data_IF_775987882488
#
_entry.id   IF_775987882488
#
_cell.length_a   1.000
_cell.length_b   1.000
_cell.length_c   1.000
_cell.angle_alpha   90.00
_cell.angle_beta   90.00
_cell.angle_gamma   90.00
#
_symmetry.space_group_name_H-M   'P 1'
#
loop_
_entity.id
_entity.type
_entity.pdbx_description
1 polymer ?
#
# COMPACT_ATOMS: atom_id res chain seq x y z
N UNK A 1 -26.19 -59.06 32.11
CA UNK A 1 -25.70 -58.31 31.11
C UNK A 1 -25.55 -58.98 29.81
N UNK A 2 -25.89 -58.92 28.29
CA UNK A 2 -25.49 -59.85 27.18
C UNK A 2 -24.49 -58.78 26.70
N UNK A 3 -23.50 -59.26 26.18
CA UNK A 3 -22.27 -58.59 26.06
C UNK A 3 -22.52 -57.78 24.69
N UNK A 4 -23.65 -57.94 24.17
CA UNK A 4 -24.01 -57.15 22.78
C UNK A 4 -24.34 -55.60 22.88
N UNK A 5 -24.92 -55.72 24.27
CA UNK A 5 -25.04 -54.17 25.00
C UNK A 5 -24.19 -53.28 25.27
N UNK A 6 -23.03 -54.33 26.02
CA UNK A 6 -22.15 -53.25 26.22
C UNK A 6 -21.52 -53.04 24.86
N UNK A 7 -20.99 -53.62 23.70
CA UNK A 7 -20.94 -53.48 22.61
C UNK A 7 -21.40 -52.36 21.83
N UNK A 8 -22.53 -52.61 21.69
CA UNK A 8 -23.42 -51.17 21.47
C UNK A 8 -23.22 -50.10 22.21
N UNK A 9 -23.29 -50.22 23.23
CA UNK A 9 -22.99 -49.04 24.17
C UNK A 9 -21.41 -48.01 24.18
N UNK A 10 -20.58 -49.25 23.85
CA UNK A 10 -19.49 -48.95 23.51
C UNK A 10 -19.28 -48.03 22.20
N UNK A 11 -19.37 -48.59 21.18
CA UNK A 11 -19.88 -48.47 19.40
C UNK A 11 -20.83 -46.71 19.66
N UNK A 12 -21.67 -46.61 20.00
CA UNK A 12 -22.34 -45.21 20.02
C UNK A 12 -22.12 -43.91 20.87
N UNK A 13 -21.32 -44.63 22.11
CA UNK A 13 -19.70 -43.16 22.59
C UNK A 13 -18.58 -43.25 21.53
N UNK A 14 -17.74 -44.12 21.10
CA UNK A 14 -17.08 -43.84 20.45
C UNK A 14 -17.64 -43.07 19.00
N UNK A 15 -19.11 -43.36 18.18
CA UNK A 15 -19.29 -42.48 16.99
C UNK A 15 -19.77 -41.20 17.66
N UNK A 16 -20.16 -40.91 18.30
CA UNK A 16 -20.54 -39.87 19.21
C UNK A 16 -19.09 -38.69 19.54
N UNK A 17 -17.99 -39.63 19.92
CA UNK A 17 -16.50 -38.58 20.19
C UNK A 17 -16.35 -38.38 18.94
N UNK A 18 -15.91 -39.49 17.73
CA UNK A 18 -15.79 -38.97 16.33
C UNK A 18 -16.56 -37.80 15.20
N UNK A 19 -17.80 -37.71 15.83
CA UNK A 19 -19.03 -36.70 15.15
C UNK A 19 -18.80 -35.28 15.81
N UNK A 20 -18.49 -35.56 16.84
CA UNK A 20 -18.00 -34.33 17.42
C UNK A 20 -15.91 -33.78 17.10
N UNK A 21 -15.25 -34.47 16.94
CA UNK A 21 -13.79 -34.27 16.61
C UNK A 21 -14.15 -33.92 14.78
N UNK A 22 -15.28 -34.68 14.42
CA UNK A 22 -15.16 -34.39 12.99
C UNK A 22 -15.76 -32.83 12.76
N UNK A 23 -17.23 -32.48 13.96
CA UNK A 23 -17.71 -31.43 13.29
C UNK A 23 -16.95 -30.43 13.38
N UNK A 24 -15.58 -30.16 14.78
CA UNK A 24 -15.00 -29.65 15.11
C UNK A 24 -13.68 -29.26 13.80
N UNK A 25 -13.02 -30.10 13.65
CA UNK A 25 -12.42 -30.00 12.25
C UNK A 25 -13.14 -29.14 11.30
N UNK A 26 -14.01 -29.88 10.66
CA UNK A 26 -14.85 -29.06 9.92
C UNK A 26 -15.03 -27.47 10.01
N UNK A 27 -15.49 -26.92 11.36
CA UNK A 27 -15.83 -25.94 11.44
C UNK A 27 -14.72 -24.57 11.58
N UNK A 28 -13.58 -25.53 11.92
CA UNK A 28 -12.11 -24.92 12.48
C UNK A 28 -11.52 -24.47 10.68
N UNK A 29 -11.85 -25.49 9.65
CA UNK A 29 -11.55 -25.37 8.22
C UNK A 29 -12.05 -24.45 7.83
N UNK A 30 -13.59 -24.10 7.92
CA UNK A 30 -14.30 -22.86 7.26
C UNK A 30 -13.80 -21.83 8.28
N UNK A 31 -13.35 -21.58 9.15
CA UNK A 31 -13.54 -20.43 9.64
C UNK A 31 -12.11 -19.84 8.95
N UNK A 32 -11.16 -20.67 8.66
CA UNK A 32 -9.78 -20.53 7.80
C UNK A 32 -9.68 -19.68 6.31
N UNK A 33 -10.86 -20.78 6.22
CA UNK A 33 -10.92 -20.21 4.33
C UNK A 33 -11.80 -18.72 4.33
N UNK A 34 -12.99 -18.55 5.27
CA UNK A 34 -13.33 -17.22 5.38
C UNK A 34 -12.62 -16.12 6.02
N UNK A 35 -11.72 -16.87 6.74
CA UNK A 35 -10.25 -15.96 7.07
C UNK A 35 -9.35 -14.71 5.55
N UNK A 36 -9.01 -16.50 5.37
CA UNK A 36 -8.52 -15.69 4.08
C UNK A 36 -9.06 -15.38 2.87
N UNK A 37 -10.47 -15.85 2.63
CA UNK A 37 -11.17 -14.57 1.99
C UNK A 37 -11.00 -13.13 2.33
N UNK A 38 -11.56 -13.53 3.36
CA UNK A 38 -11.93 -11.65 3.75
C UNK A 38 -10.67 -11.39 3.71
N UNK A 39 -9.42 -11.60 4.26
CA UNK A 39 -8.65 -10.95 3.89
C UNK A 39 -8.36 -10.50 2.60
N UNK A 40 -8.42 -11.56 1.60
CA UNK A 40 -7.70 -11.39 0.18
C UNK A 40 -9.03 -10.21 -0.18
N UNK A 41 -10.20 -9.83 0.25
CA UNK A 41 -10.92 -9.19 -0.29
C UNK A 41 -10.66 -7.24 0.66
N UNK A 42 -10.31 -7.30 1.82
CA UNK A 42 -9.79 -6.52 1.82
C UNK A 42 -8.77 -5.90 1.48
N UNK A 43 -7.37 -6.64 0.86
CA UNK A 43 -6.23 -6.28 0.67
C UNK A 43 -6.44 -5.80 -0.34
N UNK A 44 -7.31 -6.10 -1.42
CA UNK A 44 -7.60 -6.16 -2.62
C UNK A 44 -8.19 -4.76 -3.10
N UNK A 45 -9.34 -4.65 -1.89
CA UNK A 45 -10.09 -3.31 -1.83
C UNK A 45 -9.18 -2.14 -1.61
N UNK A 46 -8.39 -2.49 -0.48
CA UNK A 46 -7.02 -1.40 -0.11
C UNK A 46 -6.60 -0.80 -1.59
N UNK A 47 -5.69 -1.77 -2.21
CA UNK A 47 -4.90 -1.80 -2.91
C UNK A 47 -5.51 -1.65 -4.26
N UNK A 48 -6.79 -1.92 -4.94
CA UNK A 48 -6.94 -0.79 -5.95
C UNK A 48 -7.85 0.58 -5.18
N UNK A 49 -7.99 1.06 -3.83
CA UNK A 49 -8.52 2.22 -3.95
C UNK A 49 -6.91 3.15 -3.64
N UNK A 50 -6.14 2.72 -3.76
CA UNK A 50 -5.03 3.34 -3.26
C UNK A 50 -4.49 3.62 -4.94
N UNK A 51 -4.48 2.44 -5.48
CA UNK A 51 -3.64 2.69 -7.08
C UNK A 51 -4.84 3.71 -7.73
N UNK A 52 -6.31 3.77 -7.82
CA UNK A 52 -7.16 4.42 -8.03
C UNK A 52 -6.42 5.98 -7.88
N UNK A 53 -6.54 6.22 -6.65
CA UNK A 53 -6.23 7.50 -6.20
C UNK A 53 -4.63 7.87 -6.48
N UNK A 54 -4.19 7.16 -6.95
CA UNK A 54 -2.45 7.62 -7.17
C UNK A 54 -2.61 7.88 -8.97
N UNK A 55 -3.11 6.75 -9.79
CA UNK A 55 -3.91 6.90 -11.17
C UNK A 55 -4.49 8.30 -11.16
N UNK A 56 -5.28 8.80 -10.34
CA UNK A 56 -6.55 10.30 -10.77
C UNK A 56 -5.21 11.44 -10.46
N UNK A 57 -4.19 11.35 -10.01
CA UNK A 57 -3.31 11.93 -9.48
C UNK A 57 -2.45 12.08 -10.98
N UNK A 58 -1.90 11.16 -11.35
CA UNK A 58 -1.13 11.63 -12.42
C UNK A 58 -2.03 11.48 -14.15
N UNK A 59 -3.35 11.12 -13.99
CA UNK A 59 -4.62 11.54 -15.28
C UNK A 59 -4.74 12.44 -15.04
N UNK A 60 -5.02 13.14 -14.00
CA UNK A 60 -5.45 14.77 -13.58
C UNK A 60 -4.94 15.78 -14.92
N UNK A 61 -5.75 16.44 -15.50
CA UNK A 61 -5.64 17.65 -16.45
C UNK A 61 -4.86 19.08 -15.66
N UNK A 62 -5.08 18.77 -14.50
CA UNK A 62 -4.69 19.73 -13.21
C UNK A 62 -2.96 19.84 -13.24
N UNK A 63 -2.16 21.06 -13.93
CA UNK A 63 -0.99 21.07 -13.73
C UNK A 63 -0.33 20.89 -12.21
N UNK A 64 -1.16 21.16 -11.08
CA UNK A 64 -0.78 21.13 -9.98
C UNK A 64 -1.52 20.67 -9.40
N UNK A 65 -1.41 19.59 -9.14
CA UNK A 65 -2.50 18.86 -8.03
C UNK A 65 -1.64 18.44 -6.81
N UNK A 66 -2.20 18.38 -5.81
CA UNK A 66 -1.68 17.69 -4.23
C UNK A 66 -2.52 16.94 -3.85
N UNK A 67 -3.13 15.82 -3.55
CA UNK A 67 -3.58 14.77 -3.27
C UNK A 67 -3.58 14.27 -1.77
N UNK A 68 -3.98 13.97 -0.31
CA UNK A 68 -3.44 13.50 0.64
C UNK A 68 -4.82 12.46 1.09
N UNK A 69 -4.61 11.43 0.93
CA UNK A 69 -4.89 10.28 1.62
C UNK A 69 -4.75 10.01 2.82
N UNK A 70 -5.70 10.28 3.40
CA UNK A 70 -5.61 9.42 5.12
C UNK A 70 -5.57 7.99 5.12
N UNK A 71 -4.63 7.59 5.86
CA UNK A 71 -4.05 5.86 5.79
C UNK A 71 -4.56 5.36 7.08
N UNK A 72 -5.35 6.60 7.97
CA UNK A 72 -5.88 5.79 9.17
C UNK A 72 -6.97 4.82 9.15
N UNK A 73 -8.02 5.05 8.38
CA UNK A 73 -9.31 3.94 7.60
C UNK A 73 -8.26 2.46 7.31
N UNK A 74 -6.84 2.78 6.05
CA UNK A 74 -6.36 1.44 5.71
C UNK A 74 -5.58 0.96 6.38
N UNK A 75 -5.16 1.21 7.01
CA UNK A 75 -3.55 1.29 7.92
C UNK A 75 -4.22 0.46 9.59
N UNK A 76 -5.41 0.63 9.82
CA UNK A 76 -6.06 0.48 11.08
C UNK A 76 -7.27 -0.58 11.06
N UNK A 77 -7.34 -1.44 9.52
CA UNK A 77 -8.43 -2.31 9.93
C UNK A 77 -7.63 -3.46 10.02
N UNK A 78 -7.60 -4.20 11.24
CA UNK A 78 -7.43 -4.92 12.23
C UNK A 78 -7.55 -5.12 13.46
N UNK A 79 -7.56 -6.42 13.74
CA UNK A 79 -7.99 -6.37 15.54
C UNK A 79 -6.12 -6.68 16.06
N UNK A 80 -6.01 -6.40 17.36
CA UNK A 80 -4.46 -6.17 17.47
C UNK A 80 -3.33 -7.08 17.76
N UNK A 81 -3.83 -8.60 17.09
CA UNK A 81 -3.28 -9.30 17.16
C UNK A 81 -2.97 -9.82 15.21
N UNK A 82 -3.68 -9.89 14.32
CA UNK A 82 -3.86 -10.41 12.70
C UNK A 82 -4.35 -9.70 11.71
N UNK A 83 -4.53 -8.14 11.58
CA UNK A 83 -4.62 -7.61 10.15
C UNK A 83 -4.14 -6.30 10.66
N UNK A 84 -2.99 -5.70 10.82
CA UNK A 84 -2.28 -4.42 10.69
C UNK A 84 -1.78 -4.91 8.59
N UNK A 85 -2.41 -4.07 7.91
CA UNK A 85 -1.64 -3.93 6.39
C UNK A 85 -0.52 -3.40 6.45
N UNK A 86 0.70 -3.48 5.89
CA UNK A 86 1.47 -2.81 5.33
C UNK A 86 1.13 -2.93 3.63
N UNK A 87 1.51 -1.69 3.26
CA UNK A 87 1.24 -0.99 1.84
C UNK A 87 2.68 -0.78 1.18
N UNK A 88 3.01 -1.36 -0.19
CA UNK A 88 4.58 -1.08 -0.27
C UNK A 88 4.01 -0.37 -2.01
N UNK A 89 4.54 0.91 -1.89
CA UNK A 89 5.05 1.28 -3.26
C UNK A 89 5.72 1.46 -4.20
N UNK A 90 6.31 0.26 -4.97
CA UNK A 90 7.22 -0.08 -5.64
C UNK A 90 7.08 1.29 -6.84
N UNK A 91 8.15 1.72 -7.21
CA UNK A 91 7.94 2.34 -8.47
C UNK A 91 8.92 1.41 -9.76
N UNK A 92 8.65 1.26 -10.77
CA UNK A 92 9.19 0.64 -12.46
C UNK A 92 9.09 1.33 -13.41
N UNK A 93 10.39 2.27 -12.82
CA UNK A 93 10.69 3.27 -14.55
C UNK A 93 10.58 2.20 -15.90
N UNK A 94 9.86 2.68 -16.78
CA UNK A 94 9.82 2.33 -18.07
C UNK A 94 11.22 1.76 -18.74
N UNK A 95 11.70 1.01 -19.48
CA UNK A 95 12.86 0.21 -19.49
C UNK A 95 13.25 0.34 -20.64
N UNK A 96 12.43 1.73 -21.62
CA UNK A 96 12.79 2.67 -22.99
C UNK A 96 12.24 3.73 -22.82
N UNK A 97 12.22 4.66 -23.72
CA UNK A 97 12.23 5.75 -24.19
C UNK A 97 10.52 5.84 -24.64
N UNK A 98 9.48 6.03 -24.82
CA UNK A 98 8.01 5.44 -24.75
C UNK A 98 7.29 4.03 -24.54
N UNK A 99 8.27 4.08 -23.27
CA UNK A 99 7.38 2.48 -22.45
C UNK A 99 6.64 3.08 -21.60
N UNK A 100 5.74 2.14 -21.38
CA UNK A 100 4.72 2.53 -19.93
C UNK A 100 5.57 1.93 -18.74
N UNK A 101 5.75 3.27 -17.86
CA UNK A 101 6.04 2.53 -16.68
C UNK A 101 4.93 2.37 -15.45
N UNK A 102 5.70 1.96 -14.41
CA UNK A 102 3.96 0.93 -13.85
C UNK A 102 4.65 1.87 -11.80
N UNK A 103 3.70 1.79 -11.39
CA UNK A 103 3.79 1.79 -9.47
C UNK A 103 2.92 0.56 -9.45
N UNK A 104 3.62 -0.24 -8.55
CA UNK A 104 3.27 -1.25 -8.41
C UNK A 104 2.85 -1.34 -6.65
N UNK A 105 1.23 -1.44 -6.99
CA UNK A 105 1.30 -0.81 -5.42
C UNK A 105 0.64 -2.38 -4.50
N UNK A 106 1.18 -2.93 -3.50
CA UNK A 106 1.50 -4.20 -3.05
C UNK A 106 0.88 -3.98 -1.63
N UNK A 107 -0.39 -4.55 -1.35
CA UNK A 107 -1.16 -4.85 -0.23
C UNK A 107 -0.61 -6.20 0.83
N UNK A 108 -0.30 -6.31 1.59
CA UNK A 108 -0.08 -7.21 2.45
C UNK A 108 -0.48 -7.17 4.39
N UNK A 109 -1.17 -8.13 4.83
CA UNK A 109 -0.82 -8.00 6.40
C UNK A 109 0.10 -8.40 6.70
N UNK A 110 0.48 -7.73 7.75
CA UNK A 110 1.62 -7.94 9.10
C UNK A 110 2.13 -9.31 9.47
N UNK A 111 3.24 -10.02 9.51
CA UNK A 111 3.31 -11.74 10.16
C UNK A 111 2.37 -12.38 9.34
N UNK A 112 2.05 -12.23 8.21
CA UNK A 112 1.96 -13.73 7.42
C UNK A 112 2.42 -13.11 5.19
N UNK A 113 2.52 -13.58 4.80
CA UNK A 113 2.43 -13.35 3.40
C UNK A 113 1.15 -13.97 2.50
N UNK A 114 0.44 -14.81 3.44
CA UNK A 114 -0.94 -15.15 2.80
C UNK A 114 -1.95 -13.96 2.36
N UNK A 115 -2.62 -13.65 1.55
CA UNK A 115 -3.40 -12.55 1.71
C UNK A 115 -2.78 -11.29 0.70
N UNK A 116 -1.12 -11.39 0.09
CA UNK A 116 -0.56 -10.40 -0.79
C UNK A 116 -1.48 -9.75 -1.85
N UNK A 117 -1.92 -9.33 -2.02
CA UNK A 117 -2.13 -8.14 -3.42
C UNK A 117 -1.70 -7.08 -3.97
N UNK A 118 -1.21 -7.34 -5.37
CA UNK A 118 -0.74 -6.48 -5.94
C UNK A 118 -1.46 -5.55 -6.91
N UNK A 119 -1.52 -4.11 -7.20
CA UNK A 119 -1.96 -3.71 -8.04
C UNK A 119 -1.21 -2.18 -8.67
N UNK A 120 -1.01 -2.84 -10.37
CA UNK A 120 -0.01 -1.81 -11.01
C UNK A 120 -1.10 -1.07 -11.38
N UNK A 121 -0.70 0.86 -11.52
CA UNK A 121 -0.83 2.13 -11.92
C UNK A 121 0.32 2.54 -12.95
N UNK A 122 -0.60 2.11 -14.38
CA UNK A 122 0.59 2.51 -15.27
C UNK A 122 0.52 3.93 -15.93
N UNK A 123 1.74 4.42 -16.16
CA UNK A 123 1.92 5.79 -16.46
C UNK A 123 2.82 5.96 -17.72
N UNK A 124 2.72 6.68 -18.81
CA UNK A 124 3.78 6.49 -19.71
C UNK A 124 4.68 8.12 -19.52
N UNK A 125 5.48 7.87 -19.80
CA UNK A 125 7.01 8.54 -20.06
C UNK A 125 6.89 9.75 -20.46
N UNK A 126 5.84 10.09 -21.73
CA UNK A 126 5.51 10.66 -22.30
C UNK A 126 4.51 12.04 -21.24
N UNK A 127 4.55 11.64 -20.20
CA UNK A 127 3.21 12.77 -19.34
C UNK A 127 4.11 12.86 -17.96
N UNK A 128 5.43 12.04 -17.75
CA UNK A 128 5.96 12.06 -16.31
C UNK A 128 7.63 11.88 -16.68
N UNK A 129 8.35 13.04 -16.28
CA UNK A 129 9.87 12.43 -16.43
C UNK A 129 10.50 12.52 -15.63
N UNK A 130 9.97 12.21 -14.19
CA UNK A 130 10.43 11.35 -13.03
C UNK A 130 9.49 11.23 -12.10
N UNK A 131 9.56 10.23 -11.21
CA UNK A 131 8.90 10.14 -10.29
C UNK A 131 9.72 9.84 -8.94
N UNK A 132 9.33 10.33 -8.22
CA UNK A 132 10.73 10.70 -6.72
C UNK A 132 9.31 10.16 -5.84
N UNK A 133 10.34 8.55 -4.98
CA UNK A 133 9.46 7.99 -3.66
C UNK A 133 10.10 9.12 -2.41
N UNK A 134 9.53 9.41 -1.37
CA UNK A 134 10.25 10.24 -0.56
C UNK A 134 9.47 9.43 0.93
N UNK A 135 10.76 8.83 1.83
CA UNK A 135 10.48 8.56 2.37
C UNK A 135 10.07 9.33 3.51
N UNK A 136 9.42 8.58 5.27
CA UNK A 136 9.48 9.49 6.22
C UNK A 136 10.73 9.88 6.77
N UNK A 137 11.01 10.89 7.11
CA UNK A 137 12.06 11.88 7.80
C UNK A 137 12.56 10.86 8.39
N UNK A 138 13.70 11.14 8.11
CA UNK A 138 15.04 9.95 8.25
C UNK A 138 14.93 8.68 8.54
N UNK A 139 14.21 8.15 7.27
CA UNK A 139 14.04 7.02 6.63
C UNK A 139 14.38 6.66 5.25
N UNK A 140 15.17 5.70 4.91
CA UNK A 140 15.76 5.30 3.68
C UNK A 140 14.68 4.37 2.84
N UNK A 141 14.73 4.90 1.46
CA UNK A 141 13.62 3.59 0.61
C UNK A 141 14.34 2.70 0.73
N UNK A 142 13.31 1.36 0.42
CA UNK A 142 14.18 -0.10 0.23
C UNK A 142 14.21 0.10 -1.05
N UNK A 143 15.68 -0.62 -1.21
CA UNK A 143 16.17 -1.00 -2.84
C UNK A 143 15.33 -2.58 -2.91
N UNK A 144 14.37 -2.79 -4.02
CA UNK A 144 13.80 -4.07 -4.86
C UNK A 144 14.40 -4.40 -5.63
N UNK A 145 14.61 -5.40 -6.19
CA UNK A 145 14.78 -6.15 -7.29
C UNK A 145 13.72 -5.48 -8.59
N UNK A 146 12.54 -4.96 -8.17
CA UNK A 146 11.60 -4.39 -8.79
C UNK A 146 12.31 -2.91 -9.13
N UNK A 147 12.74 -2.26 -8.64
CA UNK A 147 13.19 -0.90 -8.15
C UNK A 147 12.91 -0.42 -6.90
N UNK A 148 12.78 1.40 -6.54
CA UNK A 148 13.13 1.52 -5.53
C UNK A 148 11.34 1.65 -4.82
N UNK A 149 11.39 1.43 -3.88
CA UNK A 149 10.04 1.03 -2.78
C UNK A 149 9.65 1.88 -1.61
N UNK A 150 9.19 2.06 -1.64
CA UNK A 150 8.34 3.08 -0.56
C UNK A 150 7.43 1.97 0.37
N UNK A 151 7.36 2.01 1.70
CA UNK A 151 6.73 1.47 2.56
C UNK A 151 6.13 2.10 3.25
N UNK A 152 4.75 2.26 3.64
CA UNK A 152 3.77 2.82 4.60
C UNK A 152 3.33 1.81 5.54
N UNK A 153 3.92 2.12 6.87
CA UNK A 153 4.04 1.25 8.42
C UNK A 153 2.11 1.93 8.84
N UNK A 154 1.64 0.86 9.31
CA UNK A 154 0.90 0.81 9.90
C UNK A 154 0.91 1.70 11.59
N UNK A 155 0.55 1.50 12.28
CA UNK A 155 0.89 1.53 13.97
C UNK A 155 1.53 0.58 14.49
N UNK A 156 2.82 0.80 14.70
CA UNK A 156 3.91 -0.41 15.66
C UNK A 156 3.80 0.20 16.83
N UNK A 157 4.32 -0.47 18.13
CA UNK A 157 4.67 -0.16 19.35
C UNK A 157 5.29 0.60 19.60
N UNK A 158 6.47 0.49 18.58
CA UNK A 158 7.65 1.27 18.50
C UNK A 158 8.08 1.76 17.16
N UNK A 159 7.53 3.40 16.85
CA UNK A 159 7.81 4.27 15.83
C UNK A 159 6.32 4.89 15.47
N UNK A 160 6.43 6.17 14.72
CA UNK A 160 5.30 6.65 14.24
C UNK A 160 4.84 6.57 13.30
N UNK A 161 2.98 5.88 13.02
CA UNK A 161 2.18 4.96 12.63
C UNK A 161 2.55 6.23 10.71
N UNK A 162 2.63 5.64 9.63
CA UNK A 162 1.96 6.52 8.50
C UNK A 162 0.88 6.72 8.52
N UNK A 163 0.59 7.99 8.38
CA UNK A 163 -1.03 8.56 8.70
C UNK A 163 -1.88 9.49 7.27
N UNK A 164 -0.71 9.62 6.37
CA UNK A 164 -1.16 9.99 5.29
C UNK A 164 0.12 9.77 4.27
N UNK A 165 -0.66 8.70 3.20
CA UNK A 165 -0.22 9.67 1.62
C UNK A 165 0.28 10.84 0.67
N UNK A 166 0.86 11.20 0.40
CA UNK A 166 0.77 12.03 -0.06
C UNK A 166 1.29 12.55 -1.43
N UNK A 167 0.30 12.41 -2.37
CA UNK A 167 0.70 12.34 -4.05
C UNK A 167 0.66 13.95 -4.52
N UNK A 168 1.58 13.83 -5.13
CA UNK A 168 1.88 15.83 -5.67
C UNK A 168 2.13 15.40 -6.91
N UNK A 169 1.49 15.71 -8.24
CA UNK A 169 1.75 16.20 -9.16
C UNK A 169 2.01 17.67 -9.74
N UNK A 170 3.27 17.93 -10.42
CA UNK A 170 3.77 19.47 -10.84
C UNK A 170 4.13 19.34 -12.06
N UNK A 171 3.51 20.13 -12.97
CA UNK A 171 4.42 20.91 -14.17
C UNK A 171 5.53 21.99 -13.80
N UNK A 172 6.63 21.61 -14.32
CA UNK A 172 7.48 22.66 -14.32
C UNK A 172 7.24 23.86 -15.09
N UNK A 173 7.20 24.98 -14.46
CA UNK A 173 6.84 25.97 -15.50
C UNK A 173 8.25 26.39 -16.24
N UNK A 174 9.19 25.81 -16.50
CA UNK A 174 10.51 25.70 -17.26
C UNK A 174 10.05 25.13 -18.51
N UNK A 175 10.24 26.07 -19.62
CA UNK A 175 9.91 25.00 -21.21
C UNK A 175 10.99 23.99 -21.40
N UNK A 176 10.70 22.82 -21.39
CA UNK A 176 11.37 21.89 -21.58
C UNK A 176 11.45 20.65 -20.37
N UNK A 177 10.87 21.34 -19.67
CA UNK A 177 10.56 19.95 -18.29
C UNK A 177 9.49 19.64 -18.63
N UNK A 178 8.94 18.35 -18.45
CA UNK A 178 8.30 17.36 -17.86
C UNK A 178 7.73 17.05 -16.88
N UNK A 179 6.22 16.83 -16.50
CA UNK A 179 5.71 16.57 -15.19
C UNK A 179 6.16 15.75 -14.38
N UNK A 180 6.50 16.15 -12.64
CA UNK A 180 7.05 15.46 -12.04
C UNK A 180 6.35 14.75 -11.14
N UNK A 181 5.90 13.52 -10.34
CA UNK A 181 5.46 13.01 -9.45
C UNK A 181 6.07 12.82 -8.02
N UNK A 182 5.80 12.93 -6.82
CA UNK A 182 6.33 12.82 -5.86
C UNK A 182 5.32 11.99 -4.85
N UNK A 183 5.53 11.18 -4.50
CA UNK A 183 4.70 10.52 -3.57
C UNK A 183 5.69 10.03 -2.10
N UNK A 184 5.08 10.64 -1.26
CA UNK A 184 5.97 11.01 0.63
C UNK A 184 4.80 10.36 1.44
N UNK A 185 5.57 9.36 2.33
CA UNK A 185 4.88 8.91 3.20
C UNK A 185 5.11 9.79 4.59
N UNK A 186 3.61 10.36 5.36
CA UNK A 186 4.08 11.47 6.55
C UNK A 186 3.72 10.86 7.42
N UNK A 187 3.82 11.16 8.09
CA UNK A 187 3.57 9.99 10.00
C UNK A 187 3.08 11.71 10.65
N UNK A 188 3.61 13.10 9.77
CA UNK A 188 2.82 14.44 11.10
C UNK A 188 1.11 14.17 10.98
N UNK A 189 0.83 15.16 12.06
CA UNK A 189 -0.45 14.35 12.66
C UNK A 189 -1.18 15.95 12.11
N UNK A 190 -0.66 16.59 11.56
CA UNK A 190 -1.12 18.25 10.62
C UNK A 190 -1.08 17.40 8.80
N UNK A 191 -1.78 17.51 8.14
CA UNK A 191 -1.53 16.55 6.70
C UNK A 191 -1.10 17.81 5.93
N UNK A 192 -0.95 18.95 6.13
CA UNK A 192 -0.85 20.23 5.74
C UNK A 192 1.16 20.73 6.13
N UNK A 193 1.70 19.95 6.61
CA UNK A 193 2.86 19.82 6.92
C UNK A 193 3.59 18.51 6.14
N UNK A 194 3.28 17.95 5.59
CA UNK A 194 3.23 16.35 4.61
C UNK A 194 3.62 17.56 3.28
N UNK A 195 4.52 17.23 2.99
CA UNK A 195 5.79 17.61 1.30
C UNK A 195 6.10 18.65 2.01
N UNK A 196 7.41 18.86 2.43
CA UNK A 196 8.71 20.09 2.47
C UNK A 196 8.81 20.74 1.33
N UNK A 197 7.64 22.17 1.22
CA UNK A 197 7.85 22.90 -0.24
C UNK A 197 9.02 23.00 -0.56
N UNK A 198 10.45 23.36 0.16
CA UNK A 198 11.34 23.83 -0.02
C UNK A 198 12.33 23.00 -1.06
N UNK A 199 12.22 22.01 -1.08
CA UNK A 199 12.38 21.02 -1.73
C UNK A 199 11.78 20.85 -3.52
N UNK A 200 10.44 20.73 -3.49
CA UNK A 200 9.45 21.06 -4.21
C UNK A 200 9.36 22.37 -4.91
N UNK A 201 9.65 22.82 -4.12
CA UNK A 201 9.03 24.41 -4.91
C UNK A 201 10.01 25.12 -5.76
N UNK A 202 11.52 24.43 -5.94
CA UNK A 202 12.18 25.11 -6.75
C UNK A 202 12.08 24.22 -8.06
N UNK A 203 11.28 23.03 -8.17
CA UNK A 203 11.13 22.02 -9.25
C UNK A 203 9.53 22.46 -10.17
N UNK A 204 8.62 22.97 -9.09
CA UNK A 204 7.28 23.13 -9.50
C UNK A 204 7.69 24.57 -9.94
N UNK A 205 8.88 25.81 -9.83
CA UNK A 205 8.53 27.45 -10.43
C UNK A 205 7.42 27.50 -9.13
N UNK A 206 7.14 27.63 -8.19
CA UNK A 206 6.22 27.68 -7.11
C UNK A 206 7.43 29.24 -6.76
N UNK A 207 8.24 29.22 -6.47
CA UNK A 207 9.63 30.54 -6.14
C UNK A 207 9.97 31.28 -7.51
N UNK A 208 8.94 32.62 -8.13
CA UNK A 208 9.60 32.83 -8.96
C UNK A 208 10.54 33.53 -9.63
N UNK A 209 11.81 33.87 -8.18
CA UNK A 209 12.66 34.65 -7.98
C UNK A 209 14.31 34.07 -7.91
N UNK A 210 14.57 32.72 -7.99
CA UNK A 210 15.64 32.58 -8.47
C UNK A 210 16.41 32.03 -9.54
N UNK A 211 17.02 33.07 -10.01
CA UNK A 211 17.64 32.59 -11.43
C UNK A 211 17.38 31.54 -12.22
N UNK A 212 17.60 32.02 -13.67
CA UNK A 212 17.71 31.01 -14.40
C UNK A 212 18.69 29.69 -14.93
N UNK A 213 19.11 29.35 -14.05
CA UNK A 213 19.82 28.39 -13.97
C UNK A 213 19.05 27.07 -13.32
N UNK A 214 19.36 25.48 -14.29
CA UNK A 214 18.43 24.93 -14.24
C UNK A 214 18.22 24.51 -12.53
N UNK A 215 17.23 24.38 -12.03
CA UNK A 215 17.24 24.11 -10.33
C UNK A 215 18.09 22.14 -10.40
N UNK A 216 18.73 22.03 -9.70
CA UNK A 216 18.74 20.54 -9.78
C UNK A 216 17.83 19.92 -8.68
N UNK A 217 16.90 19.01 -10.10
CA UNK A 217 15.75 18.34 -9.42
C UNK A 217 15.80 17.28 -8.65
N UNK A 218 17.54 16.99 -8.77
CA UNK A 218 17.94 15.32 -9.18
C UNK A 218 17.54 14.94 -7.12
#
# INVERSE_FOLDING_TARGET
>A
MKRGQIELSMLTRFAMIFFIVSLAAIMLGLSNREKAQLCMTQSASMASSIASQVAQVITSPVEDERKIFPLTGSLAIGKEEYSRYEITLTNKPPARAGETGYILVEVKPIGTSECRITVPVYYDDSQLDALTLLPAAGEELNETALGTALTLEPSRRTGARSQFLTVMKCKPKYVGLKTRLWIEDCRNDDPRTCMNFSAVDNCCGWSWMQTRTSPDCS
#
